data_IF_764280911158
#
_entry.id   IF_764280911158
#
_cell.length_a   1.000
_cell.length_b   1.000
_cell.length_c   1.000
_cell.angle_alpha   90.00
_cell.angle_beta   90.00
_cell.angle_gamma   90.00
#
_symmetry.space_group_name_H-M   'P 1'
#
loop_
_entity.id
_entity.type
_entity.pdbx_description
1 polymer ?
#
# COMPACT_ATOMS: atom_id res chain seq x y z
N UNK A 1 11.76 58.43 -27.31
CA UNK A 1 10.49 57.38 -27.58
C UNK A 1 10.93 56.08 -26.39
N UNK A 2 9.81 55.99 -25.64
CA UNK A 2 9.94 55.20 -24.75
C UNK A 2 9.74 53.27 -25.02
N UNK A 3 10.11 52.71 -24.54
CA UNK A 3 9.79 51.14 -24.85
C UNK A 3 9.42 50.80 -23.30
N UNK A 4 8.46 50.02 -22.86
CA UNK A 4 7.81 49.62 -21.84
C UNK A 4 8.22 48.27 -21.56
N UNK A 5 8.80 48.06 -19.89
CA UNK A 5 8.44 46.83 -19.61
C UNK A 5 7.44 45.57 -19.55
N UNK A 6 7.85 44.58 -19.95
CA UNK A 6 6.79 43.66 -19.94
C UNK A 6 7.61 42.74 -18.69
N UNK A 7 7.32 42.34 -17.81
CA UNK A 7 7.77 41.01 -16.90
C UNK A 7 7.19 40.26 -17.23
N UNK A 8 8.20 39.28 -17.03
CA UNK A 8 8.54 37.96 -17.61
C UNK A 8 6.86 37.35 -15.70
N UNK A 9 6.29 36.85 -16.51
CA UNK A 9 5.13 35.97 -15.79
C UNK A 9 5.85 35.27 -14.63
N UNK A 10 5.45 34.91 -13.13
CA UNK A 10 5.64 33.82 -12.62
C UNK A 10 4.25 33.48 -12.37
N UNK A 11 4.13 32.40 -13.49
CA UNK A 11 2.95 31.10 -12.80
C UNK A 11 3.52 30.07 -12.99
N UNK A 12 4.99 29.46 -12.79
CA UNK A 12 5.30 28.17 -12.51
C UNK A 12 5.28 27.71 -11.53
N UNK A 13 5.30 28.52 -10.31
CA UNK A 13 5.09 27.19 -8.92
C UNK A 13 4.30 27.03 -8.54
N UNK A 14 2.77 27.10 -9.08
CA UNK A 14 1.30 26.62 -8.41
C UNK A 14 0.71 25.33 -8.96
N UNK A 15 1.98 25.28 -10.16
CA UNK A 15 1.47 23.18 -10.67
C UNK A 15 2.53 22.60 -10.49
N UNK A 16 3.39 22.41 -9.65
CA UNK A 16 3.90 21.39 -8.91
C UNK A 16 3.83 20.72 -7.62
N UNK A 17 2.81 21.68 -7.12
CA UNK A 17 2.56 20.95 -5.58
C UNK A 17 1.31 20.52 -5.81
N UNK A 18 0.51 20.52 -6.93
CA UNK A 18 -1.21 20.16 -7.13
C UNK A 18 -0.75 18.72 -7.78
N UNK A 19 0.17 18.91 -8.36
CA UNK A 19 0.78 16.80 -9.06
C UNK A 19 1.61 16.23 -7.83
N UNK A 20 1.71 17.05 -6.88
CA UNK A 20 2.82 15.61 -5.37
C UNK A 20 1.75 15.56 -4.90
N UNK A 21 0.51 16.43 -4.62
CA UNK A 21 -0.30 15.89 -3.53
C UNK A 21 -1.22 14.81 -4.25
N UNK A 22 -1.74 14.87 -5.68
CA UNK A 22 -2.52 13.45 -6.49
C UNK A 22 -1.28 12.31 -6.48
N UNK A 23 0.04 12.65 -6.43
CA UNK A 23 1.11 11.57 -6.76
C UNK A 23 1.12 11.07 -5.53
N UNK A 24 1.32 11.89 -4.73
CA UNK A 24 1.34 11.23 -3.14
C UNK A 24 0.15 10.44 -2.07
N UNK A 25 -1.05 10.86 -2.75
CA UNK A 25 -2.42 10.11 -2.37
C UNK A 25 -2.35 8.72 -3.22
N UNK A 26 -1.89 8.60 -4.92
CA UNK A 26 -2.00 7.38 -5.50
C UNK A 26 -1.19 6.37 -5.09
N UNK A 27 -0.07 7.36 -4.58
CA UNK A 27 1.26 6.41 -3.41
C UNK A 27 0.75 5.57 -2.81
N UNK A 28 0.06 6.42 -1.59
CA UNK A 28 -1.21 5.77 -0.88
C UNK A 28 -1.63 4.35 -0.61
N UNK A 29 -2.57 5.40 -1.52
CA UNK A 29 -3.16 3.84 -2.39
C UNK A 29 -3.10 3.01 -2.45
N UNK A 30 -1.94 2.89 -3.67
CA UNK A 30 -0.94 1.39 -3.85
C UNK A 30 -0.57 0.87 -3.10
N UNK A 31 -0.02 1.72 -1.81
CA UNK A 31 0.58 1.04 -1.12
C UNK A 31 -0.29 0.25 0.03
N UNK A 32 -1.23 1.03 0.34
CA UNK A 32 -2.20 0.35 0.94
C UNK A 32 -2.73 -0.99 0.24
N UNK A 33 -3.36 -0.93 -1.01
CA UNK A 33 -3.71 -2.20 -1.67
C UNK A 33 -2.53 -3.07 -1.66
N UNK A 34 -1.27 -2.98 -1.76
CA UNK A 34 -0.03 -4.05 -1.40
C UNK A 34 -0.39 -4.58 -0.20
N UNK A 35 0.07 -3.88 1.27
CA UNK A 35 -0.29 -4.26 2.41
C UNK A 35 -1.21 -5.37 2.41
N UNK A 36 -3.20 -4.88 1.82
CA UNK A 36 -3.98 -5.44 2.07
C UNK A 36 -3.84 -6.96 1.26
N UNK A 37 -3.09 -6.98 0.00
CA UNK A 37 -2.82 -8.61 -0.35
C UNK A 37 -1.35 -9.14 0.47
N UNK A 38 -0.58 -8.65 0.85
CA UNK A 38 0.11 -9.28 1.35
C UNK A 38 -0.23 -9.79 2.69
N UNK A 39 -1.26 -9.29 3.33
CA UNK A 39 -1.91 -9.80 4.52
C UNK A 39 -2.98 -10.98 4.09
N UNK A 40 -3.52 -10.71 3.15
CA UNK A 40 -4.71 -12.19 2.33
C UNK A 40 -3.42 -12.99 2.09
N UNK A 41 -2.37 -12.88 0.59
CA UNK A 41 -1.33 -13.79 0.38
C UNK A 41 -0.73 -14.92 1.66
N UNK A 42 0.09 -13.54 3.07
CA UNK A 42 -0.15 -14.05 3.83
C UNK A 42 -0.61 -15.25 5.42
N UNK A 43 -1.46 -15.08 5.00
CA UNK A 43 -3.15 -15.58 5.67
C UNK A 43 -2.86 -17.44 4.77
N UNK A 44 -3.08 -16.84 3.16
CA UNK A 44 -3.06 -18.19 2.48
C UNK A 44 -1.86 -19.31 2.52
N UNK A 45 -0.68 -18.52 2.44
CA UNK A 45 0.46 -19.10 3.08
C UNK A 45 0.85 -19.87 4.27
N UNK A 46 -0.04 -19.38 5.83
CA UNK A 46 0.26 -20.00 6.77
C UNK A 46 -1.04 -20.62 6.71
N UNK A 47 -2.28 -20.95 6.07
CA UNK A 47 -3.12 -22.03 5.72
C UNK A 47 -2.56 -23.25 4.69
N UNK A 48 -1.50 -23.08 4.02
CA UNK A 48 -1.50 -24.30 3.30
C UNK A 48 -1.32 -23.91 2.14
N UNK A 49 -1.50 -22.98 1.20
CA UNK A 49 -2.08 -23.17 -0.10
C UNK A 49 -1.14 -23.13 -0.75
N UNK A 50 -0.74 -23.68 -2.11
CA UNK A 50 -0.04 -23.69 -3.23
C UNK A 50 -0.04 -22.02 -3.96
N UNK A 51 1.48 -21.59 -4.00
CA UNK A 51 2.20 -20.58 -4.57
C UNK A 51 1.53 -19.42 -3.57
N UNK A 52 0.85 -18.86 -2.94
CA UNK A 52 0.71 -17.98 -1.81
C UNK A 52 1.79 -17.23 -1.13
N UNK A 53 2.98 -17.99 -0.57
CA UNK A 53 4.31 -17.62 0.05
C UNK A 53 4.97 -17.26 -0.94
N UNK A 54 4.99 -17.17 -2.11
CA UNK A 54 5.73 -16.50 -3.12
C UNK A 54 5.12 -15.54 -3.17
N UNK A 55 3.48 -15.44 -3.70
CA UNK A 55 2.89 -13.87 -3.81
C UNK A 55 3.22 -13.25 -2.48
N UNK A 56 3.24 -13.62 -1.39
CA UNK A 56 3.04 -12.92 -0.17
C UNK A 56 4.68 -12.36 -0.16
N UNK A 57 5.90 -13.02 -0.75
CA UNK A 57 7.12 -12.41 -1.10
C UNK A 57 7.35 -11.20 -2.02
N UNK A 58 6.51 -11.42 -3.34
CA UNK A 58 6.65 -10.62 -3.90
C UNK A 58 6.02 -8.86 -3.63
N UNK A 59 4.59 -9.27 -2.45
CA UNK A 59 3.80 -7.68 -2.10
C UNK A 59 5.06 -7.72 -0.79
N UNK A 60 5.22 -8.12 -0.71
CA UNK A 60 6.45 -7.88 0.96
C UNK A 60 7.67 -6.76 -0.35
N UNK A 61 7.86 -7.49 -0.77
CA UNK A 61 9.31 -6.83 -1.72
C UNK A 61 8.98 -5.26 -2.29
N UNK A 62 7.73 -5.47 -2.72
CA UNK A 62 6.90 -4.10 -3.34
C UNK A 62 6.57 -3.18 -1.69
N UNK A 63 6.77 -3.71 -0.61
CA UNK A 63 6.81 -2.58 0.05
C UNK A 63 7.96 -2.19 1.27
N UNK A 64 8.81 -2.62 0.33
CA UNK A 64 10.59 -2.61 1.56
C UNK A 64 10.60 -3.40 2.62
N UNK A 65 10.21 -4.81 2.11
CA UNK A 65 10.17 -5.94 3.25
C UNK A 65 10.91 -7.07 2.90
N UNK A 66 12.11 -7.69 3.65
CA UNK A 66 13.32 -8.63 3.53
C UNK A 66 11.73 -10.17 4.22
N UNK A 67 12.50 -11.20 3.11
CA UNK A 67 11.79 -12.47 3.06
C UNK A 67 11.35 -12.47 4.55
N UNK A 68 12.40 -12.45 5.75
CA UNK A 68 12.22 -12.82 6.88
C UNK A 68 11.21 -11.74 7.62
N UNK A 69 10.93 -10.87 6.95
CA UNK A 69 10.05 -9.73 7.55
C UNK A 69 8.74 -10.71 7.34
N UNK A 70 8.55 -10.55 5.85
CA UNK A 70 6.95 -11.89 5.25
C UNK A 70 7.13 -13.16 6.16
N UNK A 71 7.95 -13.62 6.29
CA UNK A 71 8.31 -15.11 6.88
C UNK A 71 7.58 -14.83 8.31
N UNK A 72 7.93 -13.86 9.23
CA UNK A 72 7.07 -13.28 10.42
C UNK A 72 5.69 -12.46 10.37
N UNK A 73 5.34 -12.41 9.11
CA UNK A 73 3.80 -12.27 8.73
C UNK A 73 3.09 -13.62 8.83
N UNK A 74 3.66 -14.64 7.67
CA UNK A 74 3.05 -15.76 8.10
C UNK A 74 3.22 -16.17 9.21
N UNK A 75 4.56 -16.20 10.13
CA UNK A 75 4.15 -17.15 10.77
C UNK A 75 2.73 -16.93 11.95
N UNK A 76 2.91 -14.90 12.02
CA UNK A 76 1.35 -14.71 12.34
C UNK A 76 0.35 -15.29 12.47
N UNK A 77 -0.13 -15.38 11.36
CA UNK A 77 -1.31 -15.94 10.91
C UNK A 77 -1.17 -17.45 10.93
N UNK A 78 -0.30 -17.71 10.83
CA UNK A 78 -0.16 -19.53 11.39
C UNK A 78 -1.13 -19.86 12.87
N UNK A 79 -0.28 -18.99 13.68
CA UNK A 79 -0.50 -18.66 15.40
C UNK A 79 -2.16 -18.13 15.76
N UNK A 80 -2.64 -17.25 14.31
CA UNK A 80 -3.97 -16.49 14.27
C UNK A 80 -4.52 -17.30 12.99
N UNK A 81 -5.06 -18.61 13.22
CA UNK A 81 -5.50 -19.55 12.48
C UNK A 81 -6.63 -18.47 11.84
N UNK A 82 -7.80 -18.70 13.04
CA UNK A 82 -9.34 -17.53 12.96
C UNK A 82 -9.25 -16.55 11.93
N UNK A 83 -8.11 -15.77 11.87
CA UNK A 83 -8.05 -14.11 11.25
C UNK A 83 -7.34 -14.50 10.09
N UNK A 84 -7.05 -15.71 9.67
CA UNK A 84 -6.18 -16.51 8.31
C UNK A 84 -7.48 -17.10 7.85
N UNK A 85 -8.07 -17.84 8.57
CA UNK A 85 -9.17 -18.71 7.42
C UNK A 85 -10.16 -17.27 7.34
N UNK A 86 -10.76 -16.37 8.27
CA UNK A 86 -11.43 -15.46 7.07
C UNK A 86 -10.81 -14.54 6.52
N UNK A 87 -9.53 -14.10 6.65
CA UNK A 87 -8.65 -12.94 5.38
C UNK A 87 -8.69 -14.12 4.12
N UNK A 88 -7.86 -15.09 3.97
CA UNK A 88 -8.11 -16.55 3.13
C UNK A 88 -9.44 -16.45 2.56
N UNK A 89 -10.60 -16.99 3.19
CA UNK A 89 -12.15 -16.56 2.43
C UNK A 89 -12.29 -15.16 1.73
N UNK A 90 -12.03 -14.37 2.04
CA UNK A 90 -12.38 -13.07 1.43
C UNK A 90 -11.89 -12.90 0.18
N UNK A 91 -10.33 -13.59 -0.06
CA UNK A 91 -9.42 -13.56 -1.31
C UNK A 91 -10.24 -14.72 -2.19
N UNK A 92 -10.84 -15.75 -1.48
CA UNK A 92 -11.85 -16.41 -2.36
C UNK A 92 -13.79 -16.10 -3.02
N UNK A 93 -13.86 -14.98 -2.53
CA UNK A 93 -15.20 -14.64 -2.69
C UNK A 93 -14.90 -13.96 -4.55
N UNK A 94 -16.54 -14.43 -5.25
CA UNK A 94 -16.49 -13.72 -6.45
C UNK A 94 -16.00 -11.93 -6.27
N UNK A 95 -15.12 -11.50 -7.84
CA UNK A 95 -13.86 -11.07 -8.08
C UNK A 95 -14.67 -9.30 -7.89
N UNK A 96 -16.07 -9.23 -7.68
CA UNK A 96 -16.79 -7.89 -7.60
C UNK A 96 -16.52 -7.89 -5.79
N UNK A 97 -17.35 -8.50 -4.85
CA UNK A 97 -16.69 -9.03 -3.80
C UNK A 97 -15.40 -8.11 -3.30
N UNK A 98 -14.64 -9.38 -3.79
CA UNK A 98 -13.54 -8.89 -3.26
C UNK A 98 -12.62 -7.74 -3.96
N UNK A 99 -13.03 -7.20 -4.90
CA UNK A 99 -12.22 -5.97 -5.22
C UNK A 99 -13.37 -4.39 -4.04
N UNK A 100 -14.68 -5.37 -3.40
CA UNK A 100 -15.11 -3.84 -2.65
C UNK A 100 -14.49 -4.45 -1.50
N UNK A 101 -14.47 -5.30 -1.25
CA UNK A 101 -13.70 -5.74 0.15
C UNK A 101 -11.71 -5.20 0.39
N UNK A 102 -11.24 -5.41 -0.68
CA UNK A 102 -9.93 -4.74 -1.01
C UNK A 102 -9.65 -3.42 -0.82
N UNK A 103 -10.84 -2.66 -1.48
CA UNK A 103 -11.26 -0.59 -1.17
C UNK A 103 -11.38 -0.33 -0.10
N UNK A 104 -12.27 -1.12 0.77
CA UNK A 104 -12.75 -0.76 1.94
C UNK A 104 -11.40 -1.18 2.85
N UNK A 105 -11.24 -2.10 2.80
CA UNK A 105 -9.54 -2.05 3.43
C UNK A 105 -8.65 -0.98 3.11
N UNK A 106 -8.02 -0.93 1.72
CA UNK A 106 -7.57 0.05 1.69
C UNK A 106 -8.13 1.42 1.90
N UNK A 107 -9.14 2.10 1.53
CA UNK A 107 -9.38 3.17 2.71
C UNK A 107 -9.32 3.36 4.42
N UNK A 108 -9.77 2.36 5.18
CA UNK A 108 -9.15 1.91 6.09
C UNK A 108 -7.43 2.35 6.28
N UNK A 109 -6.78 1.77 5.54
CA UNK A 109 -5.14 1.62 5.94
C UNK A 109 -4.66 3.46 5.15
N UNK A 110 -5.89 4.41 4.04
CA UNK A 110 -5.52 5.06 3.87
C UNK A 110 -5.92 6.82 5.39
N UNK A 111 -6.61 6.06 6.03
CA UNK A 111 -6.76 6.66 7.53
C UNK A 111 -6.10 6.57 8.57
N UNK A 112 -5.20 5.48 8.12
CA UNK A 112 -4.45 4.95 9.39
C UNK A 112 -2.71 4.18 9.35
N UNK A 113 -2.57 4.57 8.16
CA UNK A 113 -1.41 4.09 7.08
C UNK A 113 -0.03 3.46 7.90
N UNK A 114 0.10 4.30 9.07
CA UNK A 114 1.15 3.33 10.19
C UNK A 114 0.85 2.21 10.50
N UNK A 115 -0.98 1.83 10.84
CA UNK A 115 -0.98 1.00 11.33
C UNK A 115 -0.81 -0.37 10.70
N UNK A 116 -1.08 -0.26 9.39
CA UNK A 116 -1.19 -0.96 8.17
C UNK A 116 -0.31 -1.72 7.05
N UNK A 117 0.52 -0.96 6.81
CA UNK A 117 1.74 -0.76 6.42
C UNK A 117 3.21 -0.88 6.95
N UNK A 118 3.44 -2.29 7.32
CA UNK A 118 4.68 -2.39 8.12
C UNK A 118 5.83 -1.73 7.80
N UNK A 119 6.35 -0.84 6.57
CA UNK A 119 7.77 -0.40 6.59
C UNK A 119 7.30 1.03 6.87
N UNK A 120 6.21 1.57 6.26
CA UNK A 120 5.59 2.82 6.60
C UNK A 120 6.91 3.68 7.10
N UNK A 121 7.16 4.08 7.56
CA UNK A 121 8.72 4.67 8.02
C UNK A 121 9.72 4.76 7.64
N UNK A 122 10.28 3.59 6.99
CA UNK A 122 11.03 3.79 5.63
C UNK A 122 10.64 4.07 4.40
N UNK A 123 9.29 3.81 4.14
CA UNK A 123 9.14 3.88 2.88
C UNK A 123 9.03 5.98 2.86
N UNK A 124 8.44 6.44 4.13
CA UNK A 124 7.73 7.97 4.03
C UNK A 124 9.67 8.62 4.28
N UNK A 125 10.73 7.74 4.67
CA UNK A 125 12.40 8.52 4.56
C UNK A 125 13.09 8.33 3.41
N UNK A 126 12.23 7.65 2.52
CA UNK A 126 12.83 7.54 1.00
C UNK A 126 11.81 8.27 0.02
N UNK A 127 11.09 8.98 0.68
CA UNK A 127 10.18 10.08 0.11
C UNK A 127 8.78 9.67 -0.83
N UNK A 128 8.56 8.49 -0.69
CA UNK A 128 7.66 7.38 -1.65
C UNK A 128 6.27 8.05 -1.11
N UNK A 129 6.02 7.47 0.25
CA UNK A 129 4.55 7.91 1.10
C UNK A 129 5.13 9.35 1.74
N UNK A 130 3.61 10.02 2.20
CA UNK A 130 3.56 11.02 2.54
C UNK A 130 3.42 10.60 4.26
N UNK A 131 4.33 12.08 4.93
CA UNK A 131 4.14 11.76 6.36
C UNK A 131 2.86 12.34 7.17
N UNK A 132 2.32 11.49 7.85
CA UNK A 132 1.01 11.09 8.28
C UNK A 132 1.73 11.74 10.16
#
# INVERSE_FOLDING_TARGET
MKIAFITAIPIALASFQALSENQLDHNLRTYCFKAVELSAYSAEAAMGYPGAKDDAYGFGDSLDMTKAEVDRVINYYSHNRDIASKLAAVKKMDMDSQTYIERSMAQNCMEEPVKYIPSYTRLVKQGILPKF
#
